data_IF_042894894541
#
_entry.id   IF_042894894541
#
_cell.length_a   1.000
_cell.length_b   1.000
_cell.length_c   1.000
_cell.angle_alpha   90.00
_cell.angle_beta   90.00
_cell.angle_gamma   90.00
#
_symmetry.space_group_name_H-M   'P 1'
#
loop_
_entity.id
_entity.type
_entity.pdbx_description
1 polymer ?
#
# COMPACT_ATOMS: atom_id res chain seq x y z
N UNK A 1 -11.70 -9.69 -4.11
CA UNK A 1 -10.41 -9.90 -3.03
C UNK A 1 -9.11 -9.62 -3.58
N UNK A 2 -8.59 -9.36 -3.23
CA UNK A 2 -7.22 -8.94 -3.81
C UNK A 2 -6.36 -10.26 -3.59
N UNK A 3 -5.64 -11.40 -4.20
CA UNK A 3 -4.92 -12.27 -4.02
C UNK A 3 -3.48 -11.87 -4.28
N UNK A 4 -3.02 -10.73 -5.22
CA UNK A 4 -2.13 -10.73 -5.93
C UNK A 4 -1.78 -9.69 -6.13
N UNK A 5 -0.90 -8.51 -6.30
CA UNK A 5 -0.52 -7.32 -6.84
C UNK A 5 0.70 -7.66 -7.76
N UNK A 6 0.67 -7.34 -9.45
CA UNK A 6 1.77 -6.90 -10.01
C UNK A 6 2.27 -5.80 -10.33
N UNK A 7 3.87 -5.58 -10.48
CA UNK A 7 4.14 -4.32 -11.28
C UNK A 7 5.08 -4.39 -12.70
N UNK A 8 4.64 -4.51 -13.78
CA UNK A 8 5.26 -4.78 -14.90
C UNK A 8 5.53 -3.15 -15.78
N UNK A 9 6.53 -3.17 -15.56
CA UNK A 9 7.10 -1.54 -15.86
C UNK A 9 6.59 -0.88 -15.52
N UNK A 10 5.42 0.00 -16.53
CA UNK A 10 4.51 1.10 -16.01
C UNK A 10 3.22 0.86 -16.06
N UNK A 11 3.20 -0.48 -15.71
CA UNK A 11 1.52 -0.89 -15.20
C UNK A 11 1.46 -1.62 -13.96
N UNK A 12 0.35 -1.65 -13.22
CA UNK A 12 -0.35 -2.42 -12.33
C UNK A 12 -1.49 -3.21 -12.78
N UNK A 13 -0.92 -4.34 -11.97
CA UNK A 13 -2.09 -5.53 -12.09
C UNK A 13 -2.49 -6.05 -11.68
N UNK A 14 -3.49 -6.51 -10.68
CA UNK A 14 -4.53 -7.00 -9.80
C UNK A 14 -5.46 -8.56 -10.19
N UNK A 15 -5.07 -9.32 -9.24
CA UNK A 15 -5.37 -10.68 -9.54
C UNK A 15 -6.42 -10.95 -8.56
N UNK A 16 -7.10 -11.92 -8.73
CA UNK A 16 -7.90 -12.70 -7.70
C UNK A 16 -7.20 -13.83 -7.13
N UNK A 17 -8.23 -15.01 -6.10
CA UNK A 17 -7.62 -15.93 -5.61
C UNK A 17 -7.74 -17.11 -6.11
N UNK A 18 -8.24 -17.02 -7.94
CA UNK A 18 -8.42 -17.73 -8.86
C UNK A 18 -7.04 -17.93 -10.06
N UNK A 19 -6.30 -16.57 -9.85
CA UNK A 19 -5.04 -16.21 -10.73
C UNK A 19 -6.07 -15.17 -11.81
N UNK A 20 -7.21 -14.78 -12.06
CA UNK A 20 -7.61 -14.25 -12.93
C UNK A 20 -7.65 -12.64 -12.42
N UNK A 21 -7.17 -11.89 -13.50
CA UNK A 21 -6.96 -10.59 -13.73
C UNK A 21 -8.31 -9.85 -13.64
N UNK A 22 -8.42 -9.08 -12.02
CA UNK A 22 -9.21 -7.80 -11.86
C UNK A 22 -9.37 -7.20 -12.54
N UNK A 23 -7.80 -6.43 -12.66
CA UNK A 23 -7.63 -4.67 -13.02
C UNK A 23 -6.32 -4.99 -13.50
N UNK A 24 -6.05 -4.13 -14.71
CA UNK A 24 -4.52 -3.51 -15.36
C UNK A 24 -4.80 -2.42 -15.19
N UNK A 25 -3.51 -0.96 -15.27
CA UNK A 25 -3.92 0.20 -14.88
C UNK A 25 -2.40 0.81 -15.34
N UNK A 26 -2.32 1.70 -16.05
CA UNK A 26 -0.99 2.26 -16.02
C UNK A 26 -0.67 2.87 -14.38
N UNK A 27 0.33 3.07 -14.56
CA UNK A 27 0.59 2.85 -12.78
C UNK A 27 2.68 2.93 -12.75
N UNK A 28 2.84 4.85 -12.68
CA UNK A 28 3.86 4.80 -12.55
C UNK A 28 4.86 5.07 -11.10
N UNK A 29 3.64 4.68 -9.84
CA UNK A 29 4.54 5.44 -8.70
C UNK A 29 4.71 3.63 -7.91
N UNK A 30 6.07 3.86 -6.62
CA UNK A 30 6.37 2.73 -6.13
C UNK A 30 5.23 1.58 -6.01
N UNK A 31 5.40 0.34 -5.95
CA UNK A 31 4.53 -0.47 -5.13
C UNK A 31 5.21 -1.05 -3.60
N UNK A 32 4.52 -1.05 -2.98
CA UNK A 32 5.05 -1.07 -1.62
C UNK A 32 4.09 -2.42 -0.79
N UNK A 33 2.87 -2.80 -1.42
CA UNK A 33 2.91 -3.85 -1.15
C UNK A 33 1.38 -3.97 -1.30
N UNK A 34 0.45 -5.26 -0.79
CA UNK A 34 -1.38 -5.34 -1.14
C UNK A 34 -1.66 -6.25 0.06
N UNK A 35 -2.58 -6.07 1.31
CA UNK A 35 -3.30 -7.15 1.42
C UNK A 35 -4.75 -8.00 0.71
N UNK A 36 -5.76 -8.41 1.29
CA UNK A 36 -7.02 -8.79 0.93
C UNK A 36 -7.92 -7.48 0.20
N UNK A 37 -7.28 -6.74 1.14
CA UNK A 37 -8.18 -5.12 0.63
C UNK A 37 -7.67 -4.27 0.18
N UNK A 38 -6.52 -3.65 0.28
CA UNK A 38 -5.86 -2.66 -0.01
C UNK A 38 -4.48 -3.08 -0.95
N UNK A 39 -3.85 -1.70 -1.39
CA UNK A 39 -2.96 -1.82 -2.39
C UNK A 39 -2.05 -0.30 -1.53
N UNK A 40 -0.86 -0.55 -1.52
CA UNK A 40 -0.17 0.41 -0.70
C UNK A 40 0.74 0.57 -1.76
N UNK A 41 1.25 2.63 -2.29
CA UNK A 41 1.82 2.74 -3.01
C UNK A 41 2.36 3.73 -2.28
N UNK A 42 4.01 4.22 -3.46
CA UNK A 42 4.50 5.34 -2.87
C UNK A 42 5.08 6.12 -4.48
N UNK A 43 4.76 7.62 -4.46
CA UNK A 43 4.72 8.67 -5.23
C UNK A 43 5.60 9.66 -4.39
N UNK A 44 7.11 9.54 -4.71
CA UNK A 44 8.10 10.38 -4.15
C UNK A 44 7.72 10.43 -2.10
N UNK A 45 7.27 11.27 -1.87
CA UNK A 45 7.22 11.50 -0.08
C UNK A 45 5.81 11.26 0.29
N UNK A 46 4.56 10.71 -1.07
CA UNK A 46 3.20 10.46 -0.47
C UNK A 46 2.88 9.08 -0.70
N UNK A 47 2.03 8.62 0.09
CA UNK A 47 1.49 7.23 0.00
C UNK A 47 0.12 7.39 0.01
N UNK A 48 -0.11 6.07 -1.10
CA UNK A 48 -1.33 6.04 -1.92
C UNK A 48 -2.36 4.72 -1.53
N UNK A 49 -2.98 4.75 -0.90
CA UNK A 49 -4.31 3.66 -0.51
C UNK A 49 -4.86 3.79 -1.87
N UNK A 50 -5.04 2.49 -2.42
CA UNK A 50 -5.83 2.21 -3.41
C UNK A 50 -6.49 0.41 -3.35
N UNK A 51 -7.99 0.39 -3.60
CA UNK A 51 -8.83 -0.63 -3.52
C UNK A 51 -8.37 -1.90 -4.58
N UNK A 52 -8.94 -3.02 -4.86
CA UNK A 52 -8.62 -3.58 -6.31
C UNK A 52 -9.19 -3.40 -7.72
N UNK A 53 -9.65 -2.58 -7.84
CA UNK A 53 -10.09 -1.52 -9.25
C UNK A 53 -9.14 -0.40 -9.15
N UNK A 54 -8.01 -0.46 -8.30
CA UNK A 54 -6.57 0.26 -9.09
C UNK A 54 -7.58 2.26 -8.89
N UNK A 55 -8.69 1.93 -8.09
CA UNK A 55 -9.31 3.66 -7.45
C UNK A 55 -8.14 4.02 -6.59
N UNK A 56 -7.97 5.12 -6.29
CA UNK A 56 -7.30 5.98 -5.25
C UNK A 56 -8.34 6.04 -4.59
N UNK A 57 -8.20 5.45 -2.99
CA UNK A 57 -9.35 5.93 -1.86
C UNK A 57 -8.05 6.98 -1.31
N UNK A 58 -7.14 7.00 -0.54
CA UNK A 58 -6.68 7.85 -0.56
C UNK A 58 -5.15 8.31 -0.74
N UNK A 59 -4.46 9.59 -0.55
CA UNK A 59 -3.12 9.97 -0.46
C UNK A 59 -2.88 11.27 0.58
N UNK A 60 -1.55 11.08 0.92
CA UNK A 60 -1.42 11.66 1.97
C UNK A 60 0.31 11.72 2.57
N UNK A 61 0.87 12.97 2.63
CA UNK A 61 2.25 13.40 2.70
C UNK A 61 2.58 12.77 3.95
N UNK A 62 3.78 11.89 3.42
CA UNK A 62 4.49 10.86 4.41
C UNK A 62 5.90 10.25 3.71
N UNK A 63 7.04 11.43 4.47
CA UNK A 63 8.30 10.32 4.06
C UNK A 63 8.26 9.18 5.30
N UNK A 64 9.25 8.08 4.51
CA UNK A 64 8.95 7.41 5.70
C UNK A 64 10.63 6.46 5.31
N UNK A 65 11.11 6.01 6.09
CA UNK A 65 12.24 5.14 6.32
C UNK A 65 12.58 3.73 5.62
N UNK A 66 11.23 3.16 5.68
CA UNK A 66 11.02 1.83 5.53
C UNK A 66 9.38 1.79 5.22
N UNK A 67 9.02 0.76 4.18
CA UNK A 67 7.58 0.10 4.60
C UNK A 67 7.74 -1.49 5.10
N UNK A 68 6.81 -1.86 6.16
CA UNK A 68 7.09 -2.89 7.45
C UNK A 68 5.79 -3.60 6.43
N UNK A 69 4.69 -3.16 6.08
CA UNK A 69 3.73 -4.32 5.96
C UNK A 69 2.05 -4.14 5.64
N UNK A 70 1.46 -4.87 5.17
CA UNK A 70 0.37 -4.39 4.88
C UNK A 70 -0.67 -5.52 5.19
N UNK A 71 -1.84 -5.31 6.23
CA UNK A 71 -2.79 -6.50 6.51
C UNK A 71 -4.29 -6.13 6.84
N UNK A 72 -5.20 -6.61 5.86
CA UNK A 72 -6.29 -6.16 6.16
C UNK A 72 -6.34 -4.61 5.54
N UNK A 73 -7.00 -4.19 6.44
CA UNK A 73 -7.43 -2.65 6.08
C UNK A 73 -6.41 -1.65 6.54
N UNK A 74 -4.86 -2.62 7.20
CA UNK A 74 -4.21 -1.68 7.74
C UNK A 74 -2.68 -1.49 6.98
N UNK A 75 -1.57 -0.63 7.36
CA UNK A 75 -0.63 -1.33 6.75
C UNK A 75 0.25 -0.13 7.82
N UNK A 76 1.94 -0.76 7.60
CA UNK A 76 2.72 -0.09 8.88
C UNK A 76 3.90 0.17 8.24
N UNK A 77 4.60 1.40 8.62
CA UNK A 77 5.94 1.77 8.04
C UNK A 77 6.88 2.54 9.20
N UNK A 78 8.27 2.09 8.96
CA UNK A 78 9.31 2.69 9.43
C UNK A 78 9.49 4.63 9.41
N UNK A 79 9.33 5.03 10.52
CA UNK A 79 9.94 6.31 10.46
C UNK A 79 10.17 6.86 11.84
N UNK A 80 11.57 7.49 11.50
CA UNK A 80 12.88 7.24 12.59
C UNK A 80 13.05 5.84 13.33
N UNK A 81 13.14 5.93 14.71
CA UNK A 81 13.12 5.14 15.50
C UNK A 81 11.85 4.66 15.60
N UNK A 82 10.66 4.39 14.75
CA UNK A 82 9.58 4.13 15.07
C UNK A 82 8.49 3.96 14.41
N UNK A 83 7.88 1.95 14.67
CA UNK A 83 6.56 1.69 13.49
C UNK A 83 5.42 3.09 13.94
N UNK A 84 5.08 3.40 12.60
CA UNK A 84 3.45 4.17 13.01
C UNK A 84 2.59 2.45 12.13
N UNK A 85 1.42 2.86 12.62
CA UNK A 85 0.41 1.91 12.17
C UNK A 85 -0.68 3.08 11.54
N UNK A 86 -1.19 2.79 10.25
CA UNK A 86 -2.36 3.56 9.34
C UNK A 86 -3.72 2.79 9.16
N UNK A 87 -4.45 3.15 9.21
CA UNK A 87 -5.99 2.20 8.34
C UNK A 87 -5.99 2.82 7.09
N UNK A 88 -6.70 2.53 5.73
CA UNK A 88 -6.96 2.63 4.69
C UNK A 88 -7.19 4.41 5.05
N UNK A 89 -8.02 4.87 5.54
CA UNK A 89 -8.77 5.89 5.80
C UNK A 89 -6.93 7.37 5.75
N UNK A 90 -5.67 6.52 5.74
CA UNK A 90 -4.96 7.18 6.06
C UNK A 90 -4.49 7.72 7.91
N UNK A 91 -5.87 7.36 9.00
CA UNK A 91 -5.62 7.84 9.74
C UNK A 91 -5.02 7.08 10.34
N UNK A 92 -3.70 7.47 11.56
CA UNK A 92 -2.39 6.68 12.24
C UNK A 92 -3.32 5.95 13.75
N UNK A 93 -3.22 4.46 13.57
CA UNK A 93 -3.88 4.02 14.77
C UNK A 93 -2.75 3.44 16.14
N UNK A 94 -1.58 3.76 15.56
CA UNK A 94 -0.61 3.35 16.67
C UNK A 94 0.89 3.93 16.40
N UNK A 95 1.68 4.11 17.29
CA UNK A 95 3.03 4.83 17.02
C UNK A 95 3.76 4.25 18.10
N UNK A 96 4.76 3.04 18.02
CA UNK A 96 5.14 2.09 18.97
C UNK A 96 7.32 2.84 18.54
N UNK A 97 7.84 2.73 19.61
CA UNK A 97 9.24 2.77 19.64
C UNK A 97 10.39 1.44 19.09
N UNK A 98 10.27 1.44 17.55
CA UNK A 98 11.16 0.23 17.54
C UNK A 98 12.10 0.87 16.65
N UNK A 99 13.70 0.25 17.78
CA UNK A 99 15.10 0.74 16.49
C UNK A 99 14.91 0.26 15.26
N UNK A 100 15.00 0.34 13.96
CA UNK A 100 15.71 -0.59 13.01
C UNK A 100 16.61 -1.56 13.18
#
# INVERSE_FOLDING_TARGET
MIARVKKEGNYLEVYDEKGKRIKRSYFKKDLLGNSSEIIIAQDGNYIEIYDEEIKKLKRFYKKIDGFIGVSGNTFSIQDGNYVETYDANAKKLSRNYSKP
#
